data_IF_297554152980
#
_entry.id   IF_297554152980
#
_cell.length_a   1.000
_cell.length_b   1.000
_cell.length_c   1.000
_cell.angle_alpha   90.00
_cell.angle_beta   90.00
_cell.angle_gamma   90.00
#
_symmetry.space_group_name_H-M   'P 1'
#
loop_
_entity.id
_entity.type
_entity.pdbx_description
1 polymer ?
#
# COMPACT_ATOMS: atom_id res chain seq x y z
N UNK A 1 11.37 20.68 4.05
CA UNK A 1 10.87 19.52 5.07
C UNK A 1 9.51 19.08 4.87
N UNK A 2 9.41 18.14 5.17
CA UNK A 2 8.15 17.01 4.63
C UNK A 2 6.45 17.57 5.70
N UNK A 3 5.66 18.14 4.91
CA UNK A 3 4.50 18.44 5.68
C UNK A 3 3.84 16.67 6.46
N UNK A 4 2.97 17.31 7.37
CA UNK A 4 2.06 15.89 7.64
C UNK A 4 0.91 15.43 6.69
N UNK A 5 0.64 14.64 6.37
CA UNK A 5 0.03 13.87 5.20
C UNK A 5 -1.24 13.70 5.76
N UNK A 6 -0.92 12.90 6.74
CA UNK A 6 -2.90 12.69 8.08
C UNK A 6 -2.29 12.12 9.08
N UNK A 7 -3.27 12.21 10.22
CA UNK A 7 -2.39 11.23 11.37
C UNK A 7 -4.54 10.50 11.81
N UNK A 8 -3.49 9.33 12.50
CA UNK A 8 -4.35 7.98 13.12
C UNK A 8 -5.08 8.69 14.42
N UNK A 9 -6.57 9.23 14.35
CA UNK A 9 -7.46 8.77 15.33
C UNK A 9 -7.52 7.86 16.16
N UNK A 10 -7.87 7.04 15.42
CA UNK A 10 -8.37 5.09 16.11
C UNK A 10 -7.86 4.28 15.06
N UNK A 11 -7.50 3.35 15.47
CA UNK A 11 -6.58 2.17 14.81
C UNK A 11 -8.27 0.87 14.52
N UNK A 12 -8.18 0.38 13.10
CA UNK A 12 -9.17 -0.67 13.48
C UNK A 12 -8.25 -1.67 14.24
N UNK A 13 -9.50 -3.08 13.86
CA UNK A 13 -8.65 -4.18 14.32
C UNK A 13 -7.13 -4.78 13.48
N UNK A 14 -7.35 -4.64 12.39
CA UNK A 14 -6.05 -4.90 11.82
C UNK A 14 -5.28 -3.94 10.91
N UNK A 15 -5.30 -2.38 11.26
CA UNK A 15 -5.51 -1.70 10.50
C UNK A 15 -3.62 -2.09 9.90
N UNK A 16 -3.53 -1.61 8.90
CA UNK A 16 -2.52 -1.81 8.07
C UNK A 16 -1.87 -1.41 6.60
N UNK A 17 -0.28 -0.86 6.60
CA UNK A 17 -0.09 -0.49 5.17
C UNK A 17 -0.03 -1.82 4.19
N UNK A 18 -0.90 -1.37 2.92
CA UNK A 18 0.02 -2.63 2.14
C UNK A 18 -0.12 -1.92 0.47
N UNK A 19 0.71 -2.72 0.03
CA UNK A 19 1.25 -2.70 -1.26
C UNK A 19 0.67 -3.83 -2.18
N UNK A 20 1.24 -4.23 -3.63
CA UNK A 20 1.37 -5.42 -4.37
C UNK A 20 2.05 -6.55 -3.87
N UNK A 21 2.54 -6.51 -3.15
CA UNK A 21 3.35 -7.72 -2.31
C UNK A 21 4.97 -7.27 -3.14
N UNK A 22 5.45 -8.76 -2.98
CA UNK A 22 6.65 -8.87 -2.82
C UNK A 22 6.62 -10.34 -3.73
N UNK A 23 6.49 -10.90 -4.53
CA UNK A 23 6.87 -12.00 -5.33
C UNK A 23 8.47 -12.29 -6.03
N UNK A 24 9.16 -13.43 -6.01
CA UNK A 24 10.24 -13.92 -6.22
C UNK A 24 11.06 -14.64 -5.08
N UNK A 25 10.33 -14.42 -4.13
CA UNK A 25 11.44 -14.57 -2.49
C UNK A 25 10.64 -15.75 -1.75
N UNK A 26 9.96 -16.19 -2.30
CA UNK A 26 9.14 -17.70 -1.48
C UNK A 26 10.23 -18.45 -1.66
N UNK A 27 11.23 -18.66 -2.23
CA UNK A 27 12.77 -19.89 -2.50
C UNK A 27 13.37 -19.66 -0.86
N UNK A 28 12.94 -18.81 -0.37
CA UNK A 28 13.85 -18.56 0.99
C UNK A 28 12.64 -18.04 2.19
N UNK A 29 11.68 -18.55 2.07
CA UNK A 29 10.38 -18.43 2.78
C UNK A 29 9.72 -17.29 3.24
N UNK A 30 10.08 -16.20 2.36
CA UNK A 30 9.32 -15.15 2.71
C UNK A 30 8.06 -15.10 1.43
N UNK A 31 7.40 -14.46 2.09
CA UNK A 31 5.63 -14.72 1.71
C UNK A 31 5.36 -13.38 0.65
N UNK A 32 4.54 -13.72 -0.01
CA UNK A 32 4.37 -12.31 -1.07
C UNK A 32 3.78 -11.61 -0.57
N UNK A 33 3.23 -11.61 0.63
CA UNK A 33 2.79 -10.29 1.49
C UNK A 33 1.35 -9.43 0.30
N UNK A 34 1.37 -8.00 0.99
CA UNK A 34 0.50 -7.10 0.12
C UNK A 34 -1.30 -7.30 0.61
N UNK A 35 -1.68 -6.37 -0.56
CA UNK A 35 -3.31 -5.81 -0.09
C UNK A 35 -3.77 -7.59 -0.42
N UNK A 36 -4.77 -8.14 0.14
CA UNK A 36 -5.68 -9.48 0.25
C UNK A 36 -6.72 -9.16 -0.78
N UNK A 37 -6.76 -8.07 -1.64
CA UNK A 37 -7.81 -7.69 -2.11
C UNK A 37 -7.05 -6.66 -3.24
N UNK A 38 -5.90 -7.40 -4.14
CA UNK A 38 -5.11 -6.75 -5.08
C UNK A 38 -6.36 -5.87 -6.29
N UNK A 39 -7.23 -6.22 -6.66
CA UNK A 39 -8.03 -5.41 -7.40
C UNK A 39 -8.14 -4.19 -6.94
N UNK A 40 -9.21 -4.23 -5.86
CA UNK A 40 -9.73 -2.80 -4.87
C UNK A 40 -8.48 -1.86 -4.69
N UNK A 41 -7.39 -2.55 -4.24
CA UNK A 41 -5.83 -1.78 -4.44
C UNK A 41 -5.61 -0.79 -5.13
N UNK A 42 -5.68 -1.84 -6.62
CA UNK A 42 -5.81 -1.22 -7.86
C UNK A 42 -6.11 0.35 -8.16
N UNK A 43 -7.62 -0.04 -8.25
CA UNK A 43 -8.45 1.11 -8.61
C UNK A 43 -8.47 2.17 -7.95
N UNK A 44 -8.77 1.70 -6.26
CA UNK A 44 -8.34 2.99 -5.29
C UNK A 44 -7.39 3.98 -5.64
N UNK A 45 -5.78 3.33 -5.87
CA UNK A 45 -4.70 4.14 -6.54
C UNK A 45 -4.91 4.39 -7.36
N UNK A 46 -6.05 4.26 -8.67
CA UNK A 46 -6.11 4.78 -10.06
C UNK A 46 -7.20 6.33 -9.32
N UNK A 47 -8.22 5.80 -9.04
CA UNK A 47 -9.04 7.35 -8.65
C UNK A 47 -8.28 8.36 -8.30
N UNK A 48 -7.51 8.04 -7.17
CA UNK A 48 -6.07 9.22 -6.66
C UNK A 48 -5.19 9.66 -7.17
N UNK A 49 -5.20 8.96 -9.14
CA UNK A 49 -3.61 9.54 -10.04
C UNK A 49 -2.90 8.97 -9.55
N UNK A 50 -2.82 7.89 -8.53
CA UNK A 50 -1.78 7.12 -8.76
C UNK A 50 -0.91 6.42 -9.63
N UNK A 51 0.17 6.55 -10.34
CA UNK A 51 0.19 5.58 -11.64
C UNK A 51 0.17 3.91 -11.16
N UNK A 52 -0.53 3.01 -12.04
CA UNK A 52 -0.06 1.77 -11.94
C UNK A 52 1.16 1.09 -12.03
N UNK A 53 1.93 0.72 -11.41
CA UNK A 53 2.97 -0.10 -11.38
C UNK A 53 4.21 0.91 -10.91
N UNK A 54 3.76 2.20 -10.33
CA UNK A 54 5.22 2.49 -9.72
C UNK A 54 5.54 1.65 -8.29
N UNK A 55 6.47 1.01 -8.42
CA UNK A 55 7.28 0.38 -7.16
C UNK A 55 6.69 0.67 -5.78
N UNK A 56 6.27 -0.06 -5.48
CA UNK A 56 5.64 0.02 -3.80
C UNK A 56 7.33 0.14 -3.11
N UNK A 57 7.78 1.45 -2.57
CA UNK A 57 8.94 2.14 -1.84
C UNK A 57 9.88 2.33 -2.34
N UNK A 58 9.44 3.42 -3.57
CA UNK A 58 11.23 3.92 -3.70
C UNK A 58 10.42 5.66 -4.29
N UNK A 59 10.04 6.64 -3.66
CA UNK A 59 9.96 8.25 -4.24
C UNK A 59 8.04 8.16 -4.75
N UNK A 60 7.52 7.97 -3.87
CA UNK A 60 6.06 8.22 -4.41
C UNK A 60 5.73 9.40 -3.58
N UNK A 61 5.81 10.53 -3.84
CA UNK A 61 5.72 12.41 -2.58
C UNK A 61 4.19 12.72 -3.02
N UNK A 62 2.75 11.31 -3.17
CA UNK A 62 1.62 11.64 -3.00
C UNK A 62 1.17 10.37 -2.51
N UNK A 63 0.86 10.50 -0.64
CA UNK A 63 1.05 9.70 -0.19
C UNK A 63 -0.99 9.57 -0.37
N UNK A 64 -1.11 8.59 -0.49
CA UNK A 64 -2.50 7.91 -0.40
C UNK A 64 -2.28 6.05 -0.26
N UNK A 65 -2.57 6.25 0.92
CA UNK A 65 -2.80 4.79 1.39
C UNK A 65 -3.96 4.20 1.66
N UNK A 66 -3.78 2.80 1.05
CA UNK A 66 -5.55 1.87 0.96
C UNK A 66 -5.27 1.41 2.48
N UNK A 67 -5.78 1.83 3.35
CA UNK A 67 -5.62 1.23 4.82
C UNK A 67 -7.01 0.63 4.64
N UNK A 68 -7.27 -1.18 4.84
CA UNK A 68 -8.33 -1.77 4.76
C UNK A 68 -7.89 -2.06 5.85
N UNK A 69 -9.28 -2.46 6.40
CA UNK A 69 -9.84 -3.64 7.61
C UNK A 69 -10.01 -4.89 7.02
#
# INVERSE_FOLDING_TARGET
MSEKAFEVITGGLQTTVQDLGRPGYLSIGMPIAGAQDSFSLRIGNLLVGNEPGKKPLEEQKNHHLVLKN
#
